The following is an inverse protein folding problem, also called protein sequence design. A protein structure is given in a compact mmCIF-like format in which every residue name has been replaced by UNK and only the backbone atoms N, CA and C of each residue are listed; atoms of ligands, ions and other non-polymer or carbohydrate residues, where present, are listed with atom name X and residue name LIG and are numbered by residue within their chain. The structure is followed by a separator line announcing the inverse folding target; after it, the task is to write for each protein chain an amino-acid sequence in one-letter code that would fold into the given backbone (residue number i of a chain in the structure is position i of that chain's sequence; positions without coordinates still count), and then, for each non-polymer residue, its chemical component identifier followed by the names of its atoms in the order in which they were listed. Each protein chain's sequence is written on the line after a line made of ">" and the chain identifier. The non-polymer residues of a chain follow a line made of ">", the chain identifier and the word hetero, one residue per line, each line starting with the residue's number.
data_IF_946428625851
#
_entry.id   IF_946428625851
#
_cell.length_a   1.000
_cell.length_b   1.000
_cell.length_c   1.000
_cell.angle_alpha   90.00
_cell.angle_beta   90.00
_cell.angle_gamma   90.00
#
_symmetry.space_group_name_H-M   'P 1'
#
loop_
_entity.id
_entity.type
_entity.pdbx_description
1 polymer ?
2 non-polymer ?
3 non-polymer ?
4 non-polymer ?
5 non-polymer ?
6 water ?
#
# COMPACT_ATOMS: atom_id res chain seq x y z
N UNK A 1 -3.26 14.36 17.61
CA UNK A 1 -2.58 13.10 18.06
C UNK A 1 -3.48 11.87 17.83
N UNK A 2 -4.71 12.02 17.29
CA UNK A 2 -5.47 10.89 16.70
C UNK A 2 -4.71 10.43 15.46
N UNK A 3 -3.97 9.33 15.58
CA UNK A 3 -3.16 8.80 14.46
C UNK A 3 -3.82 7.51 13.94
N UNK A 4 -5.15 7.37 14.04
CA UNK A 4 -5.87 6.12 13.71
C UNK A 4 -5.84 5.88 12.19
N UNK A 5 -6.05 6.93 11.40
CA UNK A 5 -5.98 6.81 9.92
C UNK A 5 -4.54 6.47 9.51
N UNK A 6 -3.54 7.01 10.18
CA UNK A 6 -2.11 6.69 9.91
C UNK A 6 -1.83 5.22 10.24
N UNK A 7 -2.26 4.74 11.41
CA UNK A 7 -1.92 3.35 11.85
C UNK A 7 -2.67 2.37 10.94
N UNK A 8 -3.83 2.77 10.42
CA UNK A 8 -4.67 1.94 9.50
C UNK A 8 -4.01 1.89 8.12
N UNK A 9 -3.45 3.00 7.67
CA UNK A 9 -2.59 3.07 6.46
C UNK A 9 -1.42 2.06 6.58
N UNK A 10 -0.69 2.08 7.70
CA UNK A 10 0.45 1.12 7.93
C UNK A 10 -0.10 -0.32 7.88
N UNK A 11 -1.27 -0.59 8.45
CA UNK A 11 -1.85 -1.97 8.47
C UNK A 11 -2.22 -2.45 7.06
N UNK A 12 -2.79 -1.56 6.27
CA UNK A 12 -3.24 -1.85 4.88
C UNK A 12 -2.08 -1.78 3.86
N UNK A 13 -1.05 -0.97 4.10
CA UNK A 13 -0.09 -0.57 3.03
C UNK A 13 1.37 -0.52 3.43
N UNK A 14 1.76 -1.02 4.60
CA UNK A 14 3.19 -1.03 4.99
C UNK A 14 3.60 -2.44 5.42
N UNK A 15 4.70 -2.90 4.86
CA UNK A 15 5.34 -4.16 5.32
C UNK A 15 6.86 -3.96 5.21
N UNK A 16 7.52 -3.77 6.34
CA UNK A 16 8.90 -3.21 6.39
C UNK A 16 9.89 -4.07 5.58
N UNK A 17 10.00 -5.37 5.89
CA UNK A 17 10.96 -6.32 5.25
C UNK A 17 10.28 -7.66 4.98
N UNK A 18 9.57 -7.78 3.83
CA UNK A 18 8.73 -8.95 3.53
C UNK A 18 9.36 -10.32 3.17
N UNK A 19 10.64 -10.38 2.83
CA UNK A 19 11.33 -11.62 2.33
C UNK A 19 10.90 -11.89 0.87
N UNK A 20 10.05 -12.90 0.64
CA UNK A 20 9.54 -13.31 -0.68
C UNK A 20 8.28 -12.55 -0.99
N UNK A 21 8.13 -12.01 -2.19
CA UNK A 21 6.97 -11.15 -2.52
C UNK A 21 6.18 -11.82 -3.64
N UNK A 22 5.84 -13.10 -3.42
CA UNK A 22 5.20 -14.03 -4.39
C UNK A 22 3.70 -14.12 -4.09
N UNK A 23 2.95 -14.91 -4.85
CA UNK A 23 1.49 -15.11 -4.66
C UNK A 23 1.22 -15.55 -3.21
N UNK A 24 1.96 -16.56 -2.75
CA UNK A 24 1.91 -17.06 -1.35
C UNK A 24 2.00 -15.88 -0.37
N UNK A 25 2.94 -14.95 -0.56
CA UNK A 25 3.09 -13.76 0.32
C UNK A 25 1.77 -12.98 0.34
N UNK A 26 1.21 -12.71 -0.84
CA UNK A 26 -0.03 -11.88 -0.94
C UNK A 26 -1.17 -12.55 -0.19
N UNK A 27 -1.35 -13.86 -0.38
CA UNK A 27 -2.51 -14.58 0.19
C UNK A 27 -2.41 -14.59 1.71
N UNK A 28 -1.20 -14.73 2.25
CA UNK A 28 -0.95 -14.72 3.71
C UNK A 28 -1.06 -13.29 4.26
N UNK A 29 -0.43 -12.30 3.66
CA UNK A 29 -0.41 -10.96 4.31
C UNK A 29 -1.81 -10.33 4.21
N UNK A 30 -2.54 -10.53 3.13
CA UNK A 30 -3.93 -10.02 3.02
C UNK A 30 -4.82 -10.59 4.15
N UNK A 31 -4.62 -11.85 4.54
CA UNK A 31 -5.36 -12.46 5.69
C UNK A 31 -4.88 -11.81 6.99
N UNK A 32 -3.56 -11.65 7.15
CA UNK A 32 -2.99 -11.15 8.42
C UNK A 32 -3.51 -9.74 8.68
N UNK A 33 -3.64 -8.94 7.63
CA UNK A 33 -3.96 -7.50 7.78
C UNK A 33 -5.47 -7.27 7.76
N UNK A 34 -6.28 -8.32 7.60
CA UNK A 34 -7.75 -8.25 7.74
C UNK A 34 -8.44 -7.69 6.50
N UNK A 35 -7.91 -8.01 5.33
CA UNK A 35 -8.32 -7.41 4.04
C UNK A 35 -9.01 -8.46 3.19
N UNK A 36 -9.58 -9.50 3.81
CA UNK A 36 -10.20 -10.65 3.10
C UNK A 36 -11.65 -10.88 3.54
N UNK A 37 -12.34 -9.93 4.18
CA UNK A 37 -13.77 -10.15 4.51
C UNK A 37 -14.59 -8.89 4.27
N UNK A 38 -14.96 -8.56 3.01
CA UNK A 38 -14.65 -9.36 1.81
C UNK A 38 -13.23 -9.15 1.25
N UNK A 39 -12.83 -9.97 0.28
CA UNK A 39 -11.51 -9.91 -0.40
C UNK A 39 -11.38 -8.53 -1.07
N UNK A 40 -10.34 -7.77 -0.72
CA UNK A 40 -9.97 -6.50 -1.41
C UNK A 40 -9.44 -6.86 -2.81
N UNK A 41 -9.97 -6.24 -3.87
CA UNK A 41 -9.64 -6.61 -5.28
C UNK A 41 -8.20 -6.22 -5.63
N UNK A 42 -7.67 -5.12 -5.09
CA UNK A 42 -6.24 -4.78 -5.29
C UNK A 42 -5.73 -4.16 -4.01
N UNK A 43 -4.50 -4.49 -3.62
CA UNK A 43 -3.90 -3.83 -2.43
C UNK A 43 -2.38 -3.82 -2.59
N UNK A 44 -1.76 -2.66 -2.38
CA UNK A 44 -0.30 -2.49 -2.50
C UNK A 44 0.31 -2.23 -1.12
N UNK A 45 1.37 -2.96 -0.84
CA UNK A 45 2.23 -2.76 0.35
C UNK A 45 3.53 -2.09 -0.04
N UNK A 46 3.92 -1.13 0.78
CA UNK A 46 5.20 -0.38 0.65
C UNK A 46 6.19 -1.02 1.62
N UNK A 47 7.42 -1.26 1.15
CA UNK A 47 8.52 -1.86 1.94
C UNK A 47 9.55 -0.78 2.27
N UNK A 48 10.47 -1.10 3.18
CA UNK A 48 11.59 -0.23 3.56
C UNK A 48 11.26 0.50 4.85
N UNK A 49 11.81 1.70 4.97
CA UNK A 49 11.85 2.51 6.21
C UNK A 49 10.57 3.34 6.29
N UNK A 50 9.93 3.30 7.45
CA UNK A 50 8.69 4.05 7.77
C UNK A 50 8.93 5.55 7.54
N UNK A 51 10.09 6.08 7.93
CA UNK A 51 10.35 7.54 8.02
C UNK A 51 10.29 8.19 6.64
N UNK A 52 10.72 7.46 5.62
CA UNK A 52 10.76 7.94 4.21
C UNK A 52 9.31 8.07 3.70
N UNK A 53 8.42 7.19 4.18
CA UNK A 53 6.99 7.19 3.79
C UNK A 53 6.33 8.42 4.41
N UNK A 54 6.52 8.60 5.73
CA UNK A 54 6.09 9.83 6.46
C UNK A 54 6.58 11.09 5.75
N UNK A 55 7.82 11.08 5.22
CA UNK A 55 8.51 12.25 4.63
C UNK A 55 7.88 12.66 3.29
N UNK A 56 7.06 11.80 2.66
CA UNK A 56 6.25 12.17 1.46
C UNK A 56 5.35 13.36 1.78
N UNK A 57 4.89 13.44 3.04
CA UNK A 57 3.98 14.50 3.53
C UNK A 57 4.69 15.86 3.65
N UNK A 58 6.02 15.89 3.52
CA UNK A 58 6.87 17.12 3.56
C UNK A 58 7.43 17.35 2.16
N UNK A 59 7.99 18.54 1.89
CA UNK A 59 8.70 18.85 0.61
C UNK A 59 10.01 18.03 0.53
N UNK A 60 10.48 17.49 1.65
CA UNK A 60 11.69 16.61 1.71
C UNK A 60 11.53 15.39 0.79
N UNK A 61 10.37 14.74 0.77
CA UNK A 61 10.22 13.52 -0.07
C UNK A 61 8.88 13.55 -0.82
N UNK A 62 8.27 14.72 -1.04
CA UNK A 62 6.99 14.75 -1.77
C UNK A 62 6.82 15.96 -2.67
N UNK A 63 6.00 15.81 -3.72
CA UNK A 63 5.41 16.93 -4.51
C UNK A 63 3.89 16.87 -4.39
N UNK A 64 3.21 18.05 -4.47
CA UNK A 64 1.77 18.06 -4.64
C UNK A 64 1.41 17.32 -5.93
N UNK A 65 0.23 16.71 -5.93
CA UNK A 65 -0.23 15.81 -7.01
C UNK A 65 -1.74 15.88 -7.13
N UNK A 66 -2.22 16.15 -8.34
CA UNK A 66 -3.67 16.19 -8.70
C UNK A 66 -4.43 16.99 -7.62
N UNK A 67 -5.64 16.61 -7.21
CA UNK A 67 -6.51 17.55 -6.43
C UNK A 67 -6.05 17.62 -4.97
N UNK A 68 -5.87 16.48 -4.30
CA UNK A 68 -5.65 16.48 -2.84
C UNK A 68 -4.49 15.55 -2.45
N UNK A 69 -3.62 15.15 -3.39
CA UNK A 69 -2.68 14.01 -3.12
C UNK A 69 -1.24 14.52 -3.08
N UNK A 70 -0.30 13.62 -2.78
CA UNK A 70 1.14 13.91 -2.84
C UNK A 70 1.80 12.71 -3.50
N UNK A 71 2.86 12.89 -4.29
CA UNK A 71 3.61 11.80 -4.98
C UNK A 71 5.04 11.88 -4.45
N UNK A 72 5.61 10.75 -4.07
CA UNK A 72 6.97 10.70 -3.49
C UNK A 72 8.02 11.07 -4.54
N UNK A 73 9.11 11.66 -4.05
CA UNK A 73 10.35 11.90 -4.80
C UNK A 73 11.15 10.60 -4.92
N UNK A 74 11.31 9.85 -3.84
CA UNK A 74 12.07 8.59 -3.81
C UNK A 74 11.18 7.46 -4.36
N UNK A 75 11.81 6.41 -4.89
CA UNK A 75 11.22 5.13 -5.32
C UNK A 75 11.20 4.16 -4.13
N UNK A 76 10.16 3.35 -4.03
CA UNK A 76 9.94 2.36 -2.96
C UNK A 76 9.80 0.98 -3.61
N UNK A 77 10.41 0.00 -2.96
CA UNK A 77 10.05 -1.42 -3.15
C UNK A 77 8.57 -1.51 -2.77
N UNK A 78 7.77 -2.08 -3.68
CA UNK A 78 6.34 -2.30 -3.44
C UNK A 78 5.91 -3.69 -3.89
N UNK A 79 4.77 -4.16 -3.35
CA UNK A 79 4.12 -5.39 -3.83
C UNK A 79 2.62 -5.16 -3.95
N UNK A 80 2.10 -5.35 -5.15
CA UNK A 80 0.67 -5.25 -5.47
C UNK A 80 0.08 -6.66 -5.42
N UNK A 81 -0.98 -6.82 -4.63
CA UNK A 81 -1.80 -8.05 -4.52
C UNK A 81 -3.07 -7.82 -5.31
N UNK A 82 -3.30 -8.59 -6.38
CA UNK A 82 -4.49 -8.52 -7.26
C UNK A 82 -5.33 -9.77 -7.07
N UNK A 83 -6.61 -9.58 -6.79
CA UNK A 83 -7.56 -10.68 -6.54
C UNK A 83 -7.78 -11.46 -7.85
N UNK A 84 -7.73 -12.78 -7.79
CA UNK A 84 -7.91 -13.73 -8.91
C UNK A 84 -9.19 -14.51 -8.61
N UNK A 85 -10.01 -14.82 -9.62
CA UNK A 85 -11.44 -15.14 -9.41
C UNK A 85 -12.22 -13.85 -9.19
N UNK A 86 -13.54 -13.88 -9.38
CA UNK A 86 -14.38 -15.04 -9.16
C UNK A 86 -15.38 -14.68 -8.07
N UNK A 87 -14.91 -14.67 -6.81
CA UNK A 87 -15.72 -14.42 -5.59
C UNK A 87 -15.16 -13.24 -4.81
N UNK A 88 -16.02 -12.34 -4.30
CA UNK A 88 -15.60 -11.35 -3.31
C UNK A 88 -15.26 -11.95 -1.94
N UNK A 89 -15.61 -13.21 -1.69
CA UNK A 89 -15.51 -13.83 -0.34
C UNK A 89 -14.43 -14.90 -0.28
N UNK A 90 -13.77 -15.05 0.90
CA UNK A 90 -12.67 -15.99 1.10
C UNK A 90 -13.08 -17.41 0.75
N UNK A 91 -12.14 -18.30 0.34
CA UNK A 91 -10.71 -17.97 0.29
C UNK A 91 -10.34 -17.03 -0.87
N UNK A 92 -9.44 -16.07 -0.60
CA UNK A 92 -9.02 -14.98 -1.52
C UNK A 92 -7.66 -15.37 -2.13
N UNK A 93 -7.63 -15.67 -3.43
CA UNK A 93 -6.40 -16.01 -4.20
C UNK A 93 -5.83 -14.71 -4.78
N UNK A 94 -4.53 -14.48 -4.62
CA UNK A 94 -3.87 -13.21 -5.05
C UNK A 94 -2.65 -13.52 -5.94
N UNK A 95 -2.53 -12.71 -6.99
CA UNK A 95 -1.33 -12.64 -7.86
C UNK A 95 -0.49 -11.48 -7.32
N UNK A 96 0.78 -11.73 -7.00
CA UNK A 96 1.74 -10.68 -6.60
C UNK A 96 2.48 -10.10 -7.81
N UNK A 97 2.58 -8.77 -7.85
CA UNK A 97 3.52 -8.05 -8.74
C UNK A 97 4.43 -7.17 -7.87
N UNK A 98 5.72 -7.52 -7.82
CA UNK A 98 6.79 -6.79 -7.12
C UNK A 98 7.21 -5.64 -8.04
N UNK A 99 7.35 -4.44 -7.51
CA UNK A 99 7.71 -3.24 -8.28
C UNK A 99 8.63 -2.35 -7.49
N UNK A 100 9.10 -1.30 -8.14
CA UNK A 100 9.97 -0.29 -7.53
C UNK A 100 9.71 1.06 -8.19
N UNK A 101 9.00 1.94 -7.51
CA UNK A 101 8.62 3.25 -8.07
C UNK A 101 8.14 4.16 -6.94
N UNK A 102 7.93 5.41 -7.29
CA UNK A 102 7.29 6.37 -6.37
C UNK A 102 5.82 5.99 -6.12
N UNK A 103 5.31 6.51 -5.03
CA UNK A 103 3.92 6.25 -4.52
C UNK A 103 3.17 7.57 -4.33
N UNK A 104 1.87 7.46 -4.49
CA UNK A 104 0.89 8.57 -4.27
C UNK A 104 0.12 8.27 -2.99
N UNK A 105 0.05 9.25 -2.09
CA UNK A 105 -0.66 9.13 -0.80
C UNK A 105 -1.51 10.39 -0.61
N UNK A 106 -2.45 10.37 0.34
CA UNK A 106 -3.02 11.58 0.95
C UNK A 106 -2.39 11.76 2.33
N UNK A 107 -2.05 13.00 2.69
CA UNK A 107 -1.47 13.32 4.01
C UNK A 107 -2.49 14.12 4.83
N UNK A 108 -2.50 13.89 6.14
CA UNK A 108 -3.23 14.74 7.10
C UNK A 108 -2.34 14.87 8.33
N UNK A 109 -2.11 16.09 8.82
CA UNK A 109 -1.29 16.33 10.03
C UNK A 109 0.10 15.71 9.86
N UNK A 110 0.63 15.74 8.63
CA UNK A 110 2.00 15.29 8.27
C UNK A 110 2.15 13.78 8.29
N UNK A 111 1.05 13.03 8.16
CA UNK A 111 1.09 11.54 8.14
C UNK A 111 0.32 11.01 6.94
N UNK A 112 0.78 9.93 6.29
CA UNK A 112 0.02 9.34 5.19
C UNK A 112 -1.21 8.64 5.77
N UNK A 113 -2.36 8.85 5.16
CA UNK A 113 -3.66 8.30 5.62
C UNK A 113 -4.40 7.60 4.49
N UNK A 114 -3.83 7.51 3.29
CA UNK A 114 -4.52 6.90 2.12
C UNK A 114 -3.46 6.58 1.10
N UNK A 115 -3.55 5.42 0.47
CA UNK A 115 -2.75 5.15 -0.74
C UNK A 115 -3.64 5.18 -1.97
N UNK A 116 -3.24 5.92 -3.00
CA UNK A 116 -3.97 5.95 -4.29
C UNK A 116 -3.58 4.68 -5.05
N UNK A 117 -4.47 3.69 -5.08
CA UNK A 117 -4.21 2.38 -5.74
C UNK A 117 -4.19 2.50 -7.26
N UNK A 118 -4.61 3.62 -7.83
CA UNK A 118 -4.83 3.75 -9.30
C UNK A 118 -3.49 3.59 -10.04
N UNK A 119 -2.35 4.01 -9.48
CA UNK A 119 -1.06 3.94 -10.22
C UNK A 119 -0.61 2.47 -10.31
N UNK A 120 -1.20 1.57 -9.54
CA UNK A 120 -0.83 0.14 -9.53
C UNK A 120 -1.83 -0.71 -10.32
N UNK A 121 -2.93 -0.15 -10.83
CA UNK A 121 -3.96 -0.92 -11.59
C UNK A 121 -3.32 -1.47 -12.87
N UNK A 122 -2.69 -0.59 -13.66
CA UNK A 122 -1.87 -0.93 -14.86
C UNK A 122 -2.73 -1.75 -15.84
X LIG B 1 1.99 -3.40 -10.04
X LIG B 1 1.03 -3.01 -11.02
X LIG B 1 3.24 -2.54 -10.07
X LIG B 1 4.16 -3.01 -11.05
X LIG B 1 4.00 -2.43 -8.77
X LIG B 1 3.45 -3.22 -7.71
X LIG C 1 -8.21 5.49 2.65
X LIG D 1 -7.78 4.55 1.09
X LIG E 1 5.76 0.60 -13.19
X LIG E 1 4.54 -0.19 -11.48
X LIG E 1 5.63 -0.08 -12.10
X LIG E 1 6.78 -0.83 -11.42
X LIG E 1 6.52 -2.21 -11.59
X LIG E 1 8.19 -0.49 -11.91
X LIG E 1 8.19 0.02 -13.25
X LIG E 1 9.06 -1.73 -11.84
X LIG E 1 9.82 -1.77 -10.86
X LIG E 1 9.02 -2.68 -12.69
#
# INVERSE_FOLDING_TARGET
>A
QDNSRYTHFLTQHYDAKPQGRDDRYCESIMRRRGLTSPCKDINTFIHGNKRSIKAICENKNGNPHRENLRISKSSFQVTTCKLHGGSPWPPCQYRATAGFRNVVVACENGLPVHLDQSIFRRP
>B hetero
1 GOL C1 O1 C2 O2 C3 O3
>C hetero
1 NH3 N
>D hetero
1 PT PT
>E hetero
1 TAR O1 O11 C1 C2 O2 C3 O3 C4 O4 O41
#
